data_IF_547866427503
#
_entry.id   IF_547866427503
#
_cell.length_a   1.000
_cell.length_b   1.000
_cell.length_c   1.000
_cell.angle_alpha   90.00
_cell.angle_beta   90.00
_cell.angle_gamma   90.00
#
_symmetry.space_group_name_H-M   'P 1'
#
loop_
_entity.id
_entity.type
_entity.pdbx_description
1 polymer ?
#
# COMPACT_ATOMS: atom_id res chain seq x y z
N UNK A 1 -0.90 -31.78 -4.55
CA UNK A 1 -2.61 -31.88 -5.61
C UNK A 1 -2.15 -33.49 -6.12
N UNK A 2 -3.57 -34.63 -6.01
CA UNK A 2 -2.95 -35.47 -5.86
C UNK A 2 -2.85 -36.12 -7.71
N UNK A 3 -1.89 -36.98 -7.96
CA UNK A 3 -1.42 -37.04 -9.49
C UNK A 3 -2.07 -37.56 -10.07
N UNK A 4 -3.57 -38.33 -9.47
CA UNK A 4 -4.55 -38.86 -9.81
C UNK A 4 -5.57 -37.54 -10.43
N UNK A 5 -6.00 -36.52 -10.36
CA UNK A 5 -6.51 -35.67 -9.96
C UNK A 5 -6.19 -34.93 -11.72
N UNK A 6 -5.02 -34.68 -11.97
CA UNK A 6 -4.77 -34.19 -13.26
C UNK A 6 -4.62 -34.92 -14.11
N UNK A 7 -4.59 -36.53 -14.20
CA UNK A 7 -4.71 -37.42 -15.11
C UNK A 7 -6.47 -37.41 -15.94
N UNK A 8 -7.24 -37.22 -14.87
CA UNK A 8 -8.36 -37.22 -15.01
C UNK A 8 -8.70 -36.00 -15.61
N UNK A 9 -8.84 -35.02 -15.90
CA UNK A 9 -9.08 -34.37 -16.66
C UNK A 9 -8.39 -33.83 -18.40
N UNK A 10 -9.11 -34.70 -18.67
CA UNK A 10 -8.98 -34.82 -20.25
C UNK A 10 -9.07 -33.39 -20.69
N UNK A 11 -8.22 -32.31 -20.77
CA UNK A 11 -7.68 -31.20 -21.23
C UNK A 11 -6.22 -31.77 -22.49
N UNK A 12 -6.72 -31.82 -23.44
CA UNK A 12 -5.59 -31.54 -25.21
C UNK A 12 -4.81 -30.55 -24.66
N UNK A 13 -4.77 -29.48 -23.94
CA UNK A 13 -3.94 -28.47 -23.91
C UNK A 13 -2.57 -28.91 -22.87
N UNK A 14 -3.26 -29.61 -21.67
CA UNK A 14 -2.30 -30.37 -20.22
C UNK A 14 -1.32 -31.59 -21.23
N UNK A 15 -1.28 -31.76 -22.44
CA UNK A 15 -0.37 -33.11 -22.71
C UNK A 15 0.42 -32.61 -23.83
N UNK A 16 0.53 -31.14 -23.46
CA UNK A 16 2.28 -30.98 -23.63
C UNK A 16 3.50 -31.21 -22.97
N UNK A 17 4.52 -31.91 -23.60
CA UNK A 17 5.56 -32.12 -22.57
C UNK A 17 6.13 -31.73 -21.76
N UNK A 18 6.32 -29.94 -22.09
CA UNK A 18 6.39 -29.06 -21.56
C UNK A 18 5.66 -28.67 -20.10
N UNK A 19 4.39 -28.93 -20.14
CA UNK A 19 3.07 -29.17 -19.11
C UNK A 19 3.39 -29.86 -17.86
N UNK A 20 3.26 -31.58 -18.88
CA UNK A 20 3.86 -32.46 -17.92
C UNK A 20 5.06 -32.14 -16.81
N UNK A 21 6.00 -31.78 -17.97
CA UNK A 21 7.31 -31.88 -16.99
C UNK A 21 7.42 -30.19 -15.81
N UNK A 22 6.77 -29.33 -16.04
CA UNK A 22 6.49 -28.17 -15.17
C UNK A 22 5.55 -29.05 -13.82
N UNK A 23 4.79 -29.63 -14.07
CA UNK A 23 3.82 -30.28 -13.49
C UNK A 23 4.51 -31.10 -12.25
N UNK A 24 5.67 -32.13 -12.95
CA UNK A 24 6.12 -33.00 -12.47
C UNK A 24 7.41 -32.85 -11.90
N UNK A 25 7.80 -31.38 -11.31
CA UNK A 25 9.19 -31.53 -10.80
C UNK A 25 9.37 -32.03 -9.47
N UNK A 26 10.36 -32.41 -9.07
CA UNK A 26 10.53 -33.39 -7.96
C UNK A 26 9.83 -32.72 -6.91
N UNK A 27 9.51 -32.91 -5.80
CA UNK A 27 9.02 -32.03 -4.09
C UNK A 27 10.09 -31.70 -4.34
N UNK A 28 10.16 -29.81 -3.74
CA UNK A 28 11.29 -29.57 -3.49
C UNK A 28 10.90 -29.76 -1.98
N UNK A 29 12.66 -29.86 -1.46
CA UNK A 29 13.03 -29.66 -0.26
C UNK A 29 12.77 -28.51 0.15
N UNK A 30 12.33 -28.58 1.54
CA UNK A 30 12.43 -27.14 2.65
C UNK A 30 13.84 -25.85 2.19
N UNK A 31 14.78 -26.71 2.42
CA UNK A 31 15.79 -26.02 2.14
C UNK A 31 16.07 -25.17 0.74
N UNK A 32 15.38 -26.41 -0.20
CA UNK A 32 15.71 -25.53 -1.55
C UNK A 32 14.69 -24.84 -2.03
N UNK A 33 13.54 -24.78 -1.44
CA UNK A 33 12.32 -23.64 -1.62
C UNK A 33 12.41 -22.51 -0.59
N UNK A 34 13.38 -22.69 0.61
CA UNK A 34 13.66 -21.05 0.68
C UNK A 34 15.22 -20.96 0.36
N UNK A 35 16.09 -21.58 -0.28
CA UNK A 35 16.91 -20.63 -1.02
C UNK A 35 16.77 -20.25 -2.46
N UNK A 36 15.68 -20.86 -2.91
CA UNK A 36 15.13 -20.19 -4.53
C UNK A 36 14.18 -18.85 -3.88
N UNK A 37 13.64 -18.58 -2.56
CA UNK A 37 12.57 -17.74 -2.19
C UNK A 37 14.00 -16.52 -2.05
N UNK A 38 15.02 -16.92 -1.15
CA UNK A 38 16.21 -15.98 -1.28
C UNK A 38 17.00 -15.42 -2.30
N UNK A 39 17.17 -16.31 -3.08
CA UNK A 39 17.93 -16.27 -4.57
C UNK A 39 16.87 -14.85 -5.02
N UNK A 40 16.09 -15.47 -5.45
CA UNK A 40 14.29 -14.72 -6.26
C UNK A 40 14.64 -13.38 -5.52
N UNK A 41 14.40 -13.20 -4.29
CA UNK A 41 14.04 -11.83 -3.41
C UNK A 41 15.38 -10.65 -3.70
N UNK A 42 16.90 -11.19 -3.69
CA UNK A 42 18.07 -10.83 -3.99
C UNK A 42 18.29 -10.48 -5.92
N UNK A 43 17.71 -11.39 -6.01
CA UNK A 43 17.45 -11.13 -8.10
C UNK A 43 16.62 -9.58 -8.02
N UNK A 44 15.38 -10.07 -7.47
CA UNK A 44 14.64 -8.78 -7.61
C UNK A 44 15.17 -7.24 -7.06
N UNK A 45 15.86 -7.22 -6.00
CA UNK A 45 17.08 -6.54 -5.10
C UNK A 45 17.86 -5.58 -5.83
N UNK A 46 18.25 -6.84 -6.89
CA UNK A 46 19.70 -6.58 -7.76
C UNK A 46 19.42 -5.44 -8.84
N UNK A 47 18.10 -5.80 -9.28
CA UNK A 47 17.07 -5.37 -10.52
C UNK A 47 16.83 -4.15 -10.19
N UNK A 48 15.81 -3.86 -8.99
CA UNK A 48 15.65 -2.44 -8.33
C UNK A 48 16.68 -1.17 -8.17
N UNK A 49 17.29 -2.34 -8.11
CA UNK A 49 18.80 -1.05 -6.69
C UNK A 49 19.57 -0.90 -8.32
N UNK A 50 19.60 -1.27 -9.50
CA UNK A 50 20.02 -0.86 -11.01
C UNK A 50 19.49 0.04 -11.52
N UNK A 51 18.11 -0.25 -11.46
CA UNK A 51 17.13 0.80 -12.32
C UNK A 51 17.21 2.20 -11.37
N UNK A 52 17.04 2.02 -10.05
CA UNK A 52 17.32 3.05 -9.06
C UNK A 52 18.40 4.19 -9.07
N UNK A 53 19.51 2.95 -9.22
CA UNK A 53 20.99 3.90 -9.32
C UNK A 53 21.25 4.65 -11.33
N UNK A 54 20.47 4.04 -11.80
CA UNK A 54 20.57 4.87 -13.31
C UNK A 54 19.45 6.11 -13.42
N UNK A 55 18.53 6.41 -12.18
CA UNK A 55 17.94 7.72 -11.65
C UNK A 55 18.60 8.26 -10.96
N UNK A 56 19.50 8.23 -10.42
CA UNK A 56 20.10 8.17 -9.49
C UNK A 56 21.07 9.37 -10.45
N UNK A 57 21.49 8.41 -11.38
CA UNK A 57 23.10 9.29 -12.38
C UNK A 57 22.33 10.23 -13.07
N UNK A 58 21.19 10.46 -13.41
CA UNK A 58 20.48 11.08 -13.99
C UNK A 58 20.35 12.49 -13.38
N UNK A 59 19.87 12.58 -11.90
CA UNK A 59 19.76 13.40 -10.85
C UNK A 59 21.12 14.33 -10.62
N UNK A 60 22.19 13.69 -10.34
CA UNK A 60 23.75 13.97 -10.29
C UNK A 60 23.90 14.70 -11.47
N UNK A 61 23.87 14.32 -12.72
CA UNK A 61 24.70 14.48 -14.48
C UNK A 61 23.66 15.91 -14.84
N UNK A 62 22.05 15.67 -14.91
CA UNK A 62 21.19 16.90 -15.18
C UNK A 62 21.63 17.56 -14.45
N UNK A 63 22.67 18.87 -14.91
CA UNK A 63 22.38 20.20 -13.56
C UNK A 63 22.07 21.29 -14.42
N UNK A 64 21.65 21.36 -15.87
CA UNK A 64 21.08 22.43 -16.84
C UNK A 64 19.50 21.68 -16.90
N UNK A 65 18.43 22.43 -17.09
CA UNK A 65 17.46 22.53 -18.32
C UNK A 65 17.52 21.77 -19.79
N UNK A 66 16.83 20.85 -19.88
CA UNK A 66 17.02 20.26 -20.91
C UNK A 66 16.43 21.31 -21.79
N UNK A 67 16.94 21.16 -23.58
CA UNK A 67 16.31 21.83 -24.42
C UNK A 67 14.64 21.82 -24.72
N UNK A 68 14.29 20.25 -24.45
CA UNK A 68 12.92 20.62 -24.16
C UNK A 68 11.80 20.90 -23.32
N UNK A 69 12.32 21.43 -22.20
CA UNK A 69 11.90 22.02 -21.02
C UNK A 69 11.75 23.76 -21.01
N UNK A 70 12.68 23.93 -22.13
CA UNK A 70 13.45 24.91 -21.81
C UNK A 70 12.11 26.43 -22.16
N UNK A 71 11.77 27.28 -21.29
CA UNK A 71 10.98 28.10 -20.97
C UNK A 71 9.37 27.59 -20.17
N UNK A 72 9.42 25.88 -19.93
CA UNK A 72 8.72 25.54 -18.90
C UNK A 72 8.67 25.41 -17.60
N UNK A 73 10.15 25.29 -17.24
CA UNK A 73 10.80 25.50 -15.80
C UNK A 73 11.69 26.37 -15.81
N UNK A 74 12.29 27.43 -14.79
CA UNK A 74 13.16 28.04 -14.29
C UNK A 74 14.54 27.37 -13.62
N UNK A 75 15.49 27.94 -14.08
CA UNK A 75 16.53 26.90 -13.58
C UNK A 75 17.23 27.09 -12.05
N UNK A 76 16.08 27.95 -10.77
CA UNK A 76 16.51 27.74 -9.45
C UNK A 76 15.61 26.58 -9.15
N UNK A 77 13.85 26.20 -9.70
CA UNK A 77 13.16 25.55 -9.37
C UNK A 77 13.15 23.98 -10.04
N UNK A 78 14.22 24.11 -11.27
CA UNK A 78 14.85 22.91 -11.60
C UNK A 78 15.44 22.27 -10.38
N UNK A 79 16.61 23.24 -10.40
CA UNK A 79 17.74 22.90 -9.27
C UNK A 79 17.13 22.16 -7.69
N UNK A 80 16.17 23.20 -7.35
CA UNK A 80 15.28 22.47 -6.01
C UNK A 80 14.85 21.08 -6.50
N UNK A 81 14.34 21.30 -7.74
CA UNK A 81 13.35 19.51 -7.75
C UNK A 81 14.36 18.48 -7.92
N UNK A 82 16.01 18.68 -8.79
CA UNK A 82 16.86 17.55 -8.75
C UNK A 82 17.33 17.72 -7.33
N UNK A 83 17.61 18.63 -6.36
CA UNK A 83 18.49 18.14 -4.85
C UNK A 83 17.25 17.43 -4.23
N UNK A 84 16.13 17.81 -4.59
CA UNK A 84 15.10 17.33 -3.61
C UNK A 84 15.30 15.34 -4.05
N UNK A 85 14.96 15.42 -5.09
CA UNK A 85 14.80 13.65 -5.96
C UNK A 85 16.16 13.09 -5.89
N UNK A 86 17.33 14.00 -5.30
CA UNK A 86 18.85 13.33 -4.91
C UNK A 86 18.94 12.60 -3.44
N UNK A 87 18.59 13.69 -2.66
CA UNK A 87 18.27 12.97 -1.33
C UNK A 87 17.23 11.92 -1.33
N UNK A 88 16.38 12.19 -1.77
CA UNK A 88 14.85 10.78 -1.70
C UNK A 88 15.40 9.70 -2.07
N UNK A 89 16.24 9.57 -3.27
CA UNK A 89 16.76 8.92 -4.21
C UNK A 89 18.07 7.90 -3.23
N UNK A 90 18.97 8.94 -2.32
CA UNK A 90 19.89 8.32 -2.00
C UNK A 90 19.57 7.75 -0.52
N UNK A 91 18.46 8.09 -0.06
CA UNK A 91 17.64 7.46 1.15
C UNK A 91 17.14 5.90 0.74
N UNK A 92 16.13 6.03 -0.31
CA UNK A 92 15.52 5.22 -0.62
C UNK A 92 16.43 4.22 -1.13
N UNK A 93 17.78 4.40 -1.30
CA UNK A 93 18.84 3.14 -1.73
C UNK A 93 19.31 2.68 -0.45
N UNK A 94 19.76 3.40 0.78
CA UNK A 94 20.21 3.14 2.11
C UNK A 94 18.88 2.29 2.82
N UNK A 95 17.63 2.45 2.60
CA UNK A 95 16.47 1.91 2.74
C UNK A 95 16.19 0.70 2.67
N UNK A 96 16.58 0.25 1.63
CA UNK A 96 16.37 -0.46 0.73
C UNK A 96 16.93 -1.58 0.46
N UNK A 97 18.38 -1.33 0.32
CA UNK A 97 19.68 -2.16 1.22
C UNK A 97 18.89 -2.47 2.48
N UNK A 98 19.26 -2.08 3.82
CA UNK A 98 18.24 -2.45 5.39
C UNK A 98 17.29 -3.12 4.64
N UNK A 99 16.35 -3.26 4.28
CA UNK A 99 15.07 -3.97 3.90
C UNK A 99 15.67 -5.35 3.56
N UNK A 100 16.19 -5.23 2.45
CA UNK A 100 16.51 -6.52 1.74
C UNK A 100 17.58 -7.35 2.69
N UNK A 101 18.46 -7.11 3.80
CA UNK A 101 19.24 -7.80 4.34
C UNK A 101 18.18 -7.82 5.77
N UNK A 102 17.24 -7.20 5.87
CA UNK A 102 16.65 -7.57 7.66
C UNK A 102 15.76 -8.93 6.89
N UNK A 103 15.19 -8.90 5.96
CA UNK A 103 14.47 -9.93 5.39
C UNK A 103 14.97 -10.89 5.43
N UNK A 104 16.06 -11.20 4.58
CA UNK A 104 16.98 -12.26 4.88
C UNK A 104 17.43 -12.50 5.72
N UNK A 105 17.86 -12.05 6.81
CA UNK A 105 17.82 -12.28 8.48
C UNK A 105 17.10 -12.72 9.12
N UNK A 106 15.61 -12.17 8.93
CA UNK A 106 14.57 -12.90 9.47
C UNK A 106 13.81 -14.20 8.76
N UNK A 107 14.36 -14.46 7.52
CA UNK A 107 14.48 -15.80 6.95
C UNK A 107 15.25 -16.48 7.47
N UNK A 108 16.76 -16.18 7.19
CA UNK A 108 17.70 -17.43 7.58
C UNK A 108 17.73 -17.47 9.28
N UNK A 109 17.64 -16.75 9.60
CA UNK A 109 17.48 -17.12 11.29
C UNK A 109 16.31 -17.47 11.57
N UNK A 110 15.22 -17.70 11.27
CA UNK A 110 14.01 -18.06 11.75
C UNK A 110 13.41 -17.22 12.42
N UNK A 111 13.34 -15.35 12.14
CA UNK A 111 12.40 -14.56 12.98
C UNK A 111 10.81 -14.84 12.98
N UNK A 112 10.49 -15.46 11.44
CA UNK A 112 9.02 -15.35 11.78
C UNK A 112 8.92 -17.05 12.72
N UNK A 113 8.90 -18.15 12.50
CA UNK A 113 9.04 -19.46 13.68
C UNK A 113 9.12 -18.57 15.43
N UNK A 114 10.31 -17.64 14.96
CA UNK A 114 10.86 -16.98 16.58
C UNK A 114 9.43 -16.30 17.15
N UNK A 115 9.09 -15.28 16.38
CA UNK A 115 7.69 -14.40 16.55
C UNK A 115 6.51 -15.33 16.56
N UNK A 116 6.12 -16.36 15.87
CA UNK A 116 5.06 -17.26 16.03
C UNK A 116 4.99 -17.86 17.38
N UNK A 117 6.39 -18.80 18.09
CA UNK A 117 6.65 -18.91 19.49
C UNK A 117 6.44 -17.88 20.45
N UNK A 118 6.79 -16.38 20.34
CA UNK A 118 6.49 -15.35 21.40
C UNK A 118 4.61 -15.14 21.14
N UNK A 119 4.34 -14.95 20.60
CA UNK A 119 2.78 -15.12 19.85
C UNK A 119 1.99 -16.09 20.71
N UNK A 120 2.35 -17.18 20.87
CA UNK A 120 2.25 -18.42 21.26
C UNK A 120 2.05 -18.24 23.09
N UNK A 121 3.69 -18.06 23.61
CA UNK A 121 3.31 -17.40 24.64
C UNK A 121 2.98 -16.34 25.72
N UNK A 122 2.34 -15.52 24.41
CA UNK A 122 1.66 -14.79 25.11
C UNK A 122 -0.18 -14.83 25.29
N UNK A 123 -0.52 -15.84 24.22
CA UNK A 123 -1.76 -16.30 24.11
C UNK A 123 -1.83 -17.45 24.82
N UNK A 124 -0.95 -17.95 26.08
CA UNK A 124 -0.89 -19.13 26.64
C UNK A 124 -1.45 -18.46 28.00
N UNK A 125 -0.34 -17.30 28.22
CA UNK A 125 -0.54 -16.53 29.56
C UNK A 125 -1.85 -16.32 29.82
N UNK A 126 -2.96 -15.55 28.36
CA UNK A 126 -4.33 -15.55 28.42
C UNK A 126 -5.40 -16.62 28.75
N UNK A 127 -4.70 -17.84 29.03
CA UNK A 127 -5.33 -19.11 28.83
C UNK A 127 -5.86 -19.63 27.45
N UNK A 128 -5.36 -18.49 26.59
CA UNK A 128 -5.55 -19.78 24.96
C UNK A 128 -4.49 -20.25 24.75
N UNK A 129 -4.42 -21.88 24.99
CA UNK A 129 -4.18 -22.90 24.29
C UNK A 129 -3.79 -22.80 22.75
N UNK A 130 -2.70 -24.07 22.32
CA UNK A 130 -2.65 -24.52 20.79
C UNK A 130 -4.28 -24.99 20.13
N UNK A 131 -5.04 -24.98 20.77
CA UNK A 131 -6.17 -25.45 20.03
C UNK A 131 -7.00 -23.67 19.61
N UNK A 132 -6.52 -23.02 20.01
CA UNK A 132 -6.86 -21.64 19.59
C UNK A 132 -6.21 -20.62 18.68
N UNK A 133 -6.00 -21.69 17.51
CA UNK A 133 -5.08 -20.92 16.53
C UNK A 133 -5.69 -19.42 16.03
N UNK A 134 -6.45 -19.59 15.60
CA UNK A 134 -7.36 -18.44 15.30
C UNK A 134 -7.00 -17.40 16.28
N UNK A 135 -6.72 -17.46 17.22
CA UNK A 135 -6.73 -16.39 18.76
C UNK A 135 -4.89 -15.96 18.56
N UNK A 136 -3.93 -17.36 17.86
CA UNK A 136 -3.26 -17.23 17.81
C UNK A 136 -2.31 -16.53 16.90
N UNK A 137 -3.05 -16.47 15.75
CA UNK A 137 -2.43 -15.90 14.27
C UNK A 137 -2.77 -14.53 14.63
N UNK A 138 -4.05 -14.03 15.05
CA UNK A 138 -4.11 -12.66 15.72
C UNK A 138 -3.33 -12.11 16.55
N UNK A 139 -2.84 -12.73 17.19
CA UNK A 139 -2.03 -12.27 18.25
C UNK A 139 -0.52 -12.05 17.50
N UNK A 140 -0.05 -13.18 16.33
CA UNK A 140 1.10 -13.10 15.96
C UNK A 140 1.04 -11.85 14.72
N UNK A 141 0.14 -11.18 14.30
CA UNK A 141 -0.27 -10.26 13.26
C UNK A 141 0.00 -8.71 13.64
N UNK A 142 -0.56 -9.00 15.08
CA UNK A 142 -1.00 -7.93 15.83
C UNK A 142 0.83 -6.94 16.77
N UNK A 143 1.48 -8.60 16.67
CA UNK A 143 2.97 -8.42 17.50
C UNK A 143 3.63 -7.79 16.36
N UNK A 144 3.45 -8.75 15.18
CA UNK A 144 3.98 -8.46 14.34
C UNK A 144 4.39 -7.04 13.53
N UNK A 145 2.97 -6.58 13.47
CA UNK A 145 2.66 -5.16 12.86
C UNK A 145 3.20 -4.11 14.24
N UNK A 146 3.48 -4.40 15.23
CA UNK A 146 3.80 -3.32 16.20
C UNK A 146 5.24 -3.32 16.19
N UNK A 147 5.59 -4.58 15.77
CA UNK A 147 7.28 -4.63 15.99
C UNK A 147 7.86 -4.12 14.32
N UNK A 148 7.02 -4.19 13.46
CA UNK A 148 7.56 -3.41 11.79
C UNK A 148 7.45 -2.13 12.24
N UNK A 149 6.26 -1.58 12.89
CA UNK A 149 6.19 -0.34 13.56
C UNK A 149 7.06 0.33 14.13
N UNK A 150 7.43 0.05 14.87
CA UNK A 150 8.52 0.42 15.64
C UNK A 150 10.16 0.52 15.02
N UNK A 151 10.39 -0.92 13.60
CA UNK A 151 11.26 -0.97 12.77
C UNK A 151 11.57 0.13 11.73
N UNK A 152 10.40 0.98 11.51
CA UNK A 152 10.09 1.56 10.52
C UNK A 152 10.10 3.24 10.55
N UNK A 153 10.20 3.45 12.41
CA UNK A 153 10.13 4.58 12.81
C UNK A 153 11.48 5.38 12.65
N UNK A 154 12.29 5.37 12.60
CA UNK A 154 13.63 6.00 12.58
C UNK A 154 13.37 6.47 10.92
N UNK A 155 12.89 5.27 10.07
CA UNK A 155 13.07 5.94 8.85
C UNK A 155 11.52 6.69 7.98
N UNK A 156 10.94 6.68 9.02
CA UNK A 156 9.85 7.77 8.43
C UNK A 156 10.27 8.80 9.35
N UNK A 157 10.76 9.44 10.11
CA UNK A 157 10.87 10.17 11.07
C UNK A 157 12.29 11.17 10.24
N UNK A 158 13.50 10.18 9.93
CA UNK A 158 14.35 10.50 8.62
C UNK A 158 13.50 11.37 7.72
N UNK A 159 12.78 10.72 6.93
CA UNK A 159 12.07 10.89 5.70
C UNK A 159 11.10 12.17 5.83
N UNK A 160 10.61 12.13 7.20
CA UNK A 160 9.51 13.86 7.43
C UNK A 160 10.46 14.73 8.15
N UNK A 161 11.25 14.91 9.03
CA UNK A 161 11.62 15.61 9.52
C UNK A 161 13.60 16.03 9.19
N UNK A 162 13.54 15.47 8.43
CA UNK A 162 15.16 16.00 7.83
C UNK A 162 14.88 15.96 6.44
N UNK A 163 14.33 15.16 5.41
CA UNK A 163 14.47 14.92 3.66
C UNK A 163 13.52 15.99 3.66
N UNK A 164 11.76 15.92 4.02
CA UNK A 164 10.62 17.00 3.46
C UNK A 164 11.07 18.13 4.25
N UNK A 165 11.33 18.01 5.42
CA UNK A 165 11.96 19.17 6.40
C UNK A 165 13.10 20.42 5.56
N UNK A 166 13.92 19.55 5.20
CA UNK A 166 15.54 20.15 4.40
C UNK A 166 14.56 20.89 3.14
N UNK A 167 13.52 20.84 2.45
CA UNK A 167 12.92 20.44 1.05
C UNK A 167 11.78 21.66 1.35
N UNK A 168 11.44 21.99 2.67
CA UNK A 168 10.38 22.73 2.89
C UNK A 168 8.71 22.55 2.79
N UNK A 169 9.05 21.00 2.60
CA UNK A 169 7.50 20.05 2.40
C UNK A 169 6.98 19.98 3.21
N UNK A 170 7.44 19.88 5.11
CA UNK A 170 6.41 19.15 5.76
C UNK A 170 6.20 20.25 7.10
N UNK A 171 5.25 20.29 7.12
CA UNK A 171 4.44 21.34 8.10
C UNK A 171 3.97 20.61 9.63
N UNK A 172 3.93 19.04 9.48
CA UNK A 172 3.65 18.54 10.70
C UNK A 172 4.81 18.76 11.39
N UNK A 173 3.88 18.58 13.14
CA UNK A 173 4.78 18.83 14.51
C UNK A 173 5.24 17.35 15.20
N UNK A 174 6.33 16.95 15.70
CA UNK A 174 6.62 15.72 16.14
C UNK A 174 5.47 15.03 16.44
N UNK A 175 4.50 16.15 17.39
CA UNK A 175 3.76 15.47 18.49
C UNK A 175 2.27 15.21 17.71
N UNK A 176 1.98 15.88 16.84
CA UNK A 176 1.39 15.69 15.40
C UNK A 176 1.13 14.29 15.16
N UNK A 177 2.78 14.25 14.49
CA UNK A 177 3.30 12.72 13.85
C UNK A 177 3.01 11.94 14.49
N UNK A 178 3.13 11.89 16.08
CA UNK A 178 3.54 10.57 17.05
C UNK A 178 1.58 10.46 17.34
N UNK A 179 0.85 11.15 17.79
CA UNK A 179 -0.70 11.31 17.52
C UNK A 179 -1.47 10.27 16.02
N UNK A 180 -1.06 10.62 15.14
CA UNK A 180 -1.21 10.53 14.01
C UNK A 180 -0.73 8.93 13.58
N UNK A 181 0.31 8.76 13.81
CA UNK A 181 0.69 7.46 13.77
C UNK A 181 0.06 6.08 14.82
N UNK A 182 -0.72 6.22 15.75
CA UNK A 182 -0.52 6.06 17.18
C UNK A 182 -2.22 5.81 16.53
N UNK A 183 -3.11 6.55 16.08
CA UNK A 183 -4.42 6.57 15.53
C UNK A 183 -4.35 5.76 14.60
N UNK A 184 -3.40 6.26 13.52
CA UNK A 184 -3.17 5.09 12.52
C UNK A 184 -3.64 3.88 12.89
N UNK A 185 -2.29 3.50 13.27
CA UNK A 185 -1.95 2.16 13.95
C UNK A 185 -3.43 1.28 14.98
N UNK A 186 -3.90 1.72 15.83
CA UNK A 186 -5.22 1.48 16.46
C UNK A 186 -6.49 1.32 15.01
N UNK A 187 -6.63 1.97 14.70
CA UNK A 187 -8.08 1.96 13.31
C UNK A 187 -7.72 0.86 12.60
N UNK A 188 -6.23 0.94 12.00
CA UNK A 188 -6.36 -0.07 11.15
C UNK A 188 -5.94 -1.50 11.71
N UNK A 189 -5.57 -1.84 12.61
CA UNK A 189 -5.63 -3.01 13.55
C UNK A 189 -7.49 -3.23 13.78
N UNK A 190 -7.94 -2.29 14.08
CA UNK A 190 -9.07 -2.42 14.74
C UNK A 190 -9.97 -3.55 12.75
N UNK A 191 -9.47 -2.79 12.08
CA UNK A 191 -10.23 -3.26 11.00
C UNK A 191 -9.91 -4.42 10.52
N UNK A 192 -8.26 -4.91 10.63
CA UNK A 192 -7.57 -6.16 9.70
C UNK A 192 -8.07 -6.90 10.64
N UNK A 193 -7.81 -7.14 11.79
CA UNK A 193 -7.65 -8.19 12.47
C UNK A 193 -9.07 -8.74 12.87
N UNK A 194 -10.22 -8.55 12.70
CA UNK A 194 -11.04 -9.42 12.54
C UNK A 194 -11.35 -9.69 11.51
N UNK A 195 -10.81 -9.30 10.34
CA UNK A 195 -10.98 -9.44 8.63
C UNK A 195 -10.13 -10.46 8.49
N UNK A 196 -9.10 -10.46 9.17
CA UNK A 196 -8.35 -11.15 9.26
C UNK A 196 -8.27 -13.11 9.87
N UNK A 197 -8.95 -12.77 11.38
CA UNK A 197 -9.88 -13.64 12.19
C UNK A 197 -10.97 -14.22 10.82
N UNK A 198 -11.96 -13.69 10.45
CA UNK A 198 -12.77 -14.47 9.14
C UNK A 198 -12.20 -15.14 8.29
N UNK A 199 -10.72 -14.50 7.44
CA UNK A 199 -10.57 -15.12 6.40
C UNK A 199 -9.94 -16.51 7.26
N UNK A 200 -9.00 -16.58 8.22
CA UNK A 200 -8.51 -18.06 8.80
C UNK A 200 -10.03 -19.00 8.63
N UNK A 201 -11.10 -18.43 9.61
CA UNK A 201 -12.34 -19.16 9.50
C UNK A 201 -12.73 -19.82 8.28
N UNK A 202 -12.86 -19.05 7.60
CA UNK A 202 -13.00 -19.71 5.96
C UNK A 202 -12.37 -20.64 5.58
N UNK A 203 -10.87 -19.93 5.87
CA UNK A 203 -9.80 -21.47 5.06
C UNK A 203 -9.92 -22.72 6.00
N UNK A 204 -10.47 -22.41 7.34
CA UNK A 204 -10.60 -23.47 8.31
C UNK A 204 -11.94 -24.31 7.64
N UNK A 205 -12.98 -23.40 7.57
CA UNK A 205 -14.54 -24.47 7.60
C UNK A 205 -14.48 -24.74 5.41
N UNK A 206 -13.59 -23.92 4.82
CA UNK A 206 -14.33 -23.77 3.57
C UNK A 206 -14.38 -25.30 2.76
N UNK A 207 -13.91 -26.39 3.03
CA UNK A 207 -13.33 -27.73 2.36
C UNK A 207 -12.64 -27.35 1.28
N UNK A 208 -12.71 -28.27 0.01
CA UNK A 208 -11.62 -27.91 -1.26
C UNK A 208 -11.62 -26.75 -2.01
N UNK A 209 -12.82 -26.16 -1.94
CA UNK A 209 -13.27 -25.11 -2.71
C UNK A 209 -13.08 -23.70 -1.70
N UNK A 210 -12.26 -23.65 -0.91
CA UNK A 210 -12.05 -22.74 0.26
C UNK A 210 -11.70 -20.93 -0.76
N UNK A 211 -11.11 -21.53 -1.34
CA UNK A 211 -10.29 -19.67 -1.89
C UNK A 211 -11.70 -19.66 -2.97
N UNK A 212 -12.85 -20.30 -3.84
CA UNK A 212 -13.95 -19.40 -4.22
C UNK A 212 -14.86 -18.74 -3.30
N UNK A 213 -15.10 -19.00 -1.88
CA UNK A 213 -15.42 -18.65 -0.89
C UNK A 213 -14.75 -17.34 -0.18
N UNK A 214 -13.40 -17.79 0.13
CA UNK A 214 -12.47 -16.64 0.33
C UNK A 214 -12.09 -15.61 -0.51
N UNK A 215 -12.30 -16.07 -1.99
CA UNK A 215 -12.16 -14.89 -2.67
C UNK A 215 -13.65 -13.92 -2.73
N UNK A 216 -15.04 -14.86 -2.49
CA UNK A 216 -16.07 -14.03 -2.87
C UNK A 216 -16.13 -13.23 -1.62
N UNK A 217 -15.47 -13.32 -0.43
CA UNK A 217 -15.71 -12.69 0.93
C UNK A 217 -14.88 -11.61 0.88
N UNK A 218 -13.44 -11.44 -0.05
CA UNK A 218 -12.82 -10.39 -0.07
C UNK A 218 -13.10 -9.54 -1.72
N UNK A 219 -13.74 -9.92 -2.33
CA UNK A 219 -14.55 -8.90 -3.45
C UNK A 219 -15.56 -8.06 -2.58
N UNK A 220 -16.44 -8.60 -1.45
CA UNK A 220 -17.29 -8.02 -1.01
C UNK A 220 -16.68 -7.05 -0.10
N UNK A 221 -16.04 -7.68 0.91
CA UNK A 221 -15.21 -6.58 1.71
C UNK A 221 -14.22 -5.52 0.75
N UNK A 222 -13.80 -5.63 -0.02
CA UNK A 222 -13.46 -4.85 -0.78
C UNK A 222 -14.21 -3.69 -1.20
N UNK A 223 -15.00 -4.09 -1.70
CA UNK A 223 -16.78 -3.11 -2.17
C UNK A 223 -17.10 -2.46 -0.73
N UNK A 224 -17.23 -2.43 0.02
CA UNK A 224 -17.41 -2.57 1.45
C UNK A 224 -16.57 -1.15 2.03
N UNK A 225 -15.14 -1.72 1.77
CA UNK A 225 -14.41 -0.86 2.59
C UNK A 225 -13.93 0.38 1.24
N UNK A 226 -14.25 0.32 0.14
CA UNK A 226 -14.33 1.33 -0.89
C UNK A 226 -15.22 2.53 -0.68
N UNK A 227 -16.50 1.89 0.00
CA UNK A 227 -17.70 2.90 0.56
C UNK A 227 -17.32 3.46 1.41
N UNK A 228 -17.00 2.67 2.63
CA UNK A 228 -16.83 3.29 4.05
C UNK A 228 -15.56 4.11 4.27
N UNK A 229 -14.31 4.05 3.68
CA UNK A 229 -13.43 4.88 3.57
C UNK A 229 -13.48 5.59 4.17
N UNK A 230 -14.05 6.37 2.51
CA UNK A 230 -13.81 8.18 3.04
C UNK A 230 -15.32 8.62 3.36
N UNK A 231 -16.04 7.89 3.95
CA UNK A 231 -17.08 8.65 5.05
C UNK A 231 -16.97 8.09 6.65
N UNK A 232 -16.21 7.26 6.82
CA UNK A 232 -15.93 6.84 8.19
C UNK A 232 -14.60 6.61 8.22
N UNK A 233 -13.42 6.31 7.70
CA UNK A 233 -12.66 6.41 7.89
C UNK A 233 -11.37 7.51 7.60
N UNK A 234 -11.40 8.37 6.62
CA UNK A 234 -10.71 9.00 6.04
C UNK A 234 -10.73 10.29 7.04
N UNK A 235 -12.14 10.90 7.53
CA UNK A 235 -12.69 12.32 8.43
C UNK A 235 -12.09 12.04 9.67
N UNK A 236 -11.79 10.67 10.34
CA UNK A 236 -10.81 10.28 11.20
C UNK A 236 -9.21 11.10 11.08
N UNK A 237 -8.83 11.25 10.43
CA UNK A 237 -7.56 11.62 9.94
C UNK A 237 -7.11 12.95 9.94
N UNK A 238 -8.20 13.37 8.85
CA UNK A 238 -7.76 14.50 7.91
C UNK A 238 -9.53 15.55 8.25
N UNK A 239 -9.24 16.55 8.05
CA UNK A 239 -10.49 17.70 8.06
C UNK A 239 -11.01 17.67 7.00
N UNK A 240 -12.76 17.52 6.74
CA UNK A 240 -12.71 17.67 4.99
C UNK A 240 -14.32 18.74 5.30
N UNK A 241 -14.01 19.81 4.84
CA UNK A 241 -15.10 21.10 4.63
C UNK A 241 -15.51 21.11 3.03
N UNK A 242 -17.04 20.99 2.98
CA UNK A 242 -17.49 21.72 1.94
C UNK A 242 -16.69 22.55 1.39
N UNK A 243 -16.99 22.75 -0.62
CA UNK A 243 -16.16 23.64 -1.00
C UNK A 243 -17.22 24.94 -0.76
N UNK A 244 -16.83 26.12 -0.60
CA UNK A 244 -17.40 27.09 -0.39
C UNK A 244 -17.96 27.43 -1.61
N UNK A 245 -19.12 28.09 -1.58
CA UNK A 245 -19.96 28.76 -2.68
C UNK A 245 -19.07 29.67 -3.68
N UNK A 246 -18.62 29.87 -5.04
CA UNK A 246 -18.27 30.59 -5.70
C UNK A 246 -17.54 30.23 -7.34
N UNK A 247 -16.95 31.55 -8.06
CA UNK A 247 -17.03 30.56 -9.15
C UNK A 247 -16.38 29.02 -9.58
N UNK A 248 -15.01 28.86 -8.94
CA UNK A 248 -14.83 27.57 -8.65
C UNK A 248 -16.01 26.48 -8.66
N UNK A 249 -16.81 26.64 -7.77
CA UNK A 249 -17.73 25.33 -7.23
C UNK A 249 -18.46 25.09 -8.72
N UNK A 250 -19.39 26.84 -9.06
CA UNK A 250 -20.12 26.77 -10.14
C UNK A 250 -19.46 25.94 -11.45
N UNK A 251 -18.32 25.79 -11.93
CA UNK A 251 -17.83 25.61 -12.80
C UNK A 251 -17.23 24.21 -12.92
N UNK A 252 -17.07 23.59 -11.75
CA UNK A 252 -17.19 21.90 -11.70
C UNK A 252 -18.21 21.26 -11.84
N UNK A 253 -19.45 21.97 -11.04
CA UNK A 253 -20.93 21.41 -11.22
C UNK A 253 -21.27 21.47 -12.55
N UNK A 254 -20.81 22.92 -13.42
CA UNK A 254 -21.16 22.61 -14.73
C UNK A 254 -20.66 21.71 -15.79
N UNK A 255 -19.12 21.61 -15.37
CA UNK A 255 -18.37 20.77 -15.90
C UNK A 255 -18.83 19.03 -15.50
N UNK A 256 -18.79 18.63 -14.39
CA UNK A 256 -19.74 17.25 -14.10
C UNK A 256 -20.96 17.16 -14.35
N UNK A 257 -22.04 18.23 -14.53
CA UNK A 257 -23.16 18.13 -15.32
C UNK A 257 -23.01 17.77 -17.10
N UNK A 258 -21.99 18.17 -17.78
CA UNK A 258 -22.01 18.32 -19.17
C UNK A 258 -21.19 16.76 -19.40
N UNK A 259 -20.80 15.99 -18.80
CA UNK A 259 -20.12 14.36 -18.93
C UNK A 259 -21.44 14.02 -18.05
N UNK A 260 -22.22 13.92 -17.74
CA UNK A 260 -23.56 13.78 -16.68
C UNK A 260 -22.69 12.70 -15.24
N UNK A 261 -21.97 13.10 -15.03
CA UNK A 261 -21.03 12.88 -13.93
C UNK A 261 -21.90 13.14 -12.30
N UNK A 262 -22.75 12.11 -11.80
CA UNK A 262 -23.52 12.09 -10.60
C UNK A 262 -22.81 12.78 -9.60
N UNK A 263 -22.13 13.93 -9.33
CA UNK A 263 -21.88 14.64 -8.30
C UNK A 263 -22.84 14.70 -7.24
N UNK A 264 -22.13 14.53 -6.43
CA UNK A 264 -23.27 14.42 -5.18
C UNK A 264 -22.65 15.26 -3.85
N UNK A 265 -21.60 15.75 -4.02
CA UNK A 265 -20.75 16.46 -2.80
C UNK A 265 -19.43 16.43 -3.10
N UNK A 266 -18.73 18.00 -2.68
CA UNK A 266 -17.61 18.62 -3.07
C UNK A 266 -16.94 19.25 -1.93
N UNK A 267 -15.77 18.50 -1.66
CA UNK A 267 -14.98 18.92 -0.44
C UNK A 267 -14.09 19.53 -0.72
N UNK A 268 -12.76 19.92 0.41
CA UNK A 268 -11.88 20.42 0.77
C UNK A 268 -11.20 19.93 1.15
N UNK A 269 -9.99 18.93 1.82
CA UNK A 269 -9.32 18.61 2.39
C UNK A 269 -8.24 19.15 3.00
N UNK A 270 -8.20 19.03 4.16
CA UNK A 270 -7.13 20.58 5.32
C UNK A 270 -5.90 19.65 5.18
N UNK A 271 -5.28 19.41 3.53
CA UNK A 271 -3.62 18.56 3.30
C UNK A 271 -2.57 19.28 3.88
N UNK A 272 -2.75 20.78 3.78
CA UNK A 272 -1.80 21.55 3.90
C UNK A 272 -0.69 21.63 5.59
N UNK A 273 -1.98 21.14 6.51
CA UNK A 273 -1.22 20.40 7.67
C UNK A 273 -0.79 19.57 7.78
N UNK A 274 -0.19 18.65 6.62
CA UNK A 274 1.11 17.53 6.91
C UNK A 274 1.95 18.38 5.72
N UNK A 275 1.36 18.49 4.95
CA UNK A 275 2.78 18.71 4.11
C UNK A 275 1.87 19.72 2.69
N UNK A 276 3.33 20.39 2.00
CA UNK A 276 2.88 21.42 0.96
C UNK A 276 2.51 20.56 -0.23
N UNK A 277 2.06 19.48 -0.38
CA UNK A 277 1.59 18.78 -1.40
C UNK A 277 0.36 18.80 -2.01
N UNK A 278 0.07 18.79 -3.23
CA UNK A 278 -0.83 19.13 -3.91
C UNK A 278 -1.62 17.79 -4.31
N UNK A 279 -2.71 17.73 -4.31
CA UNK A 279 -3.73 16.69 -4.62
C UNK A 279 -5.42 16.69 -5.45
N UNK A 280 -5.77 15.92 -6.51
CA UNK A 280 -7.11 15.82 -6.36
C UNK A 280 -7.70 14.80 -6.58
N UNK A 281 -8.86 14.27 -6.32
CA UNK A 281 -9.19 13.00 -6.54
C UNK A 281 -11.02 12.95 -5.99
N UNK A 282 -11.47 11.87 -7.02
CA UNK A 282 -12.80 11.36 -7.01
C UNK A 282 -13.02 10.13 -6.08
N UNK A 283 -14.03 10.12 -5.64
CA UNK A 283 -14.59 8.48 -4.78
C UNK A 283 -16.17 8.38 -5.49
N UNK A 284 -16.32 7.18 -4.87
CA UNK A 284 -17.60 6.90 -4.43
C UNK A 284 -18.26 5.78 -5.04
N UNK A 285 -19.45 5.03 -5.20
CA UNK A 285 -19.83 3.72 -5.49
C UNK A 285 -21.28 4.48 -6.29
N UNK A 286 -21.45 3.95 -7.49
CA UNK A 286 -22.12 4.44 -8.44
C UNK A 286 -22.81 5.59 -8.75
N UNK A 287 -24.15 5.54 -8.10
CA UNK A 287 -24.26 7.45 -7.89
C UNK A 287 -24.11 8.27 -7.01
N UNK A 288 -23.71 8.24 -6.12
CA UNK A 288 -22.92 8.39 -5.52
C UNK A 288 -21.81 8.95 -5.39
N UNK A 289 -21.45 10.32 -6.38
CA UNK A 289 -20.01 10.61 -6.71
C UNK A 289 -19.20 11.87 -6.00
N UNK A 290 -18.28 11.35 -5.60
CA UNK A 290 -17.95 13.26 -4.67
C UNK A 290 -16.43 13.26 -5.41
N UNK A 291 -16.50 14.42 -4.93
CA UNK A 291 -14.42 15.36 -5.10
C UNK A 291 -13.80 15.75 -4.32
N UNK A 292 -12.71 15.45 -4.18
CA UNK A 292 -11.79 16.08 -3.21
C UNK A 292 -10.57 16.55 -3.81
N UNK A 293 -10.71 17.90 -3.51
CA UNK A 293 -9.81 18.82 -3.73
C UNK A 293 -8.63 19.35 -2.18
N UNK A 294 -7.19 18.70 -2.27
CA UNK A 294 -6.69 19.53 -1.37
C UNK A 294 -6.51 20.97 -1.41
N UNK A 295 -6.08 21.72 0.08
CA UNK A 295 -6.05 23.16 0.17
C UNK A 295 -5.12 23.86 -0.51
N UNK A 296 -4.05 22.67 0.07
CA UNK A 296 -2.32 22.93 -1.23
C UNK A 296 -2.75 22.98 -2.89
N UNK A 297 -3.81 22.60 -3.53
CA UNK A 297 -3.95 22.92 -5.14
C UNK A 297 -4.12 24.02 -5.17
N UNK A 298 -5.06 24.99 -4.22
CA UNK A 298 -6.01 26.31 -4.52
C UNK A 298 -5.13 27.23 -4.58
N UNK A 299 -4.84 28.26 -5.26
CA UNK A 299 -3.98 29.29 -4.91
C UNK A 299 -5.00 30.46 -4.17
N UNK A 300 -5.82 30.71 -4.10
CA UNK A 300 -6.97 31.77 -2.88
C UNK A 300 -8.10 30.87 -2.21
N UNK A 301 -7.15 30.03 -1.18
CA UNK A 301 -7.92 29.59 -0.64
C UNK A 301 -7.93 29.01 1.00
N UNK A 302 -7.89 29.78 2.05
CA UNK A 302 -7.65 29.68 3.10
C UNK A 302 -8.14 28.70 3.86
N UNK A 303 -7.80 28.07 4.87
CA UNK A 303 -8.34 27.12 5.60
C UNK A 303 -9.58 27.92 6.17
N UNK A 304 -10.82 27.59 6.88
CA UNK A 304 -11.62 27.92 7.61
C UNK A 304 -11.17 28.39 9.13
N UNK A 305 -10.11 27.47 9.62
CA UNK A 305 -10.09 27.19 11.15
C UNK A 305 -8.18 28.24 11.55
N UNK A 306 -7.89 29.00 10.34
CA UNK A 306 -6.72 29.61 10.72
C UNK A 306 -7.58 30.59 11.58
N UNK A 307 -6.88 31.43 12.68
CA UNK A 307 -7.11 32.16 13.64
C UNK A 307 -6.70 33.41 12.66
N UNK A 308 -7.77 34.46 13.20
CA UNK A 308 -7.27 36.11 12.53
C UNK A 308 -5.71 36.50 12.75
N UNK A 309 -5.03 36.17 13.87
CA UNK A 309 -3.81 36.34 14.51
C UNK A 309 -2.87 35.42 13.46
N UNK A 310 -2.64 34.29 12.78
CA UNK A 310 -2.29 33.70 11.68
C UNK A 310 -2.22 34.22 10.65
N UNK A 311 -3.81 34.77 10.29
CA UNK A 311 -4.08 35.58 8.97
C UNK A 311 -2.64 36.85 8.72
N UNK A 312 -2.90 37.49 9.92
CA UNK A 312 -2.09 38.90 9.92
C UNK A 312 -0.46 38.57 10.24
N UNK A 313 -0.31 37.92 10.84
CA UNK A 313 1.65 37.06 10.68
C UNK A 313 1.55 36.94 9.29
N UNK A 314 0.89 35.89 8.76
CA UNK A 314 1.09 35.31 6.61
C UNK A 314 0.52 36.21 6.21
N UNK A 315 0.21 37.72 6.39
CA UNK A 315 0.13 38.94 5.64
C UNK A 315 1.01 39.32 5.35
N UNK A 316 1.57 39.90 6.76
CA UNK A 316 2.73 40.59 6.98
C UNK A 316 4.40 39.88 6.61
N UNK A 317 4.49 38.63 6.46
CA UNK A 317 5.04 37.38 5.58
C UNK A 317 5.00 37.35 4.21
N UNK A 318 4.09 37.72 3.77
CA UNK A 318 3.62 37.65 2.50
C UNK A 318 4.14 38.55 1.45
N UNK A 319 3.79 39.62 2.00
CA UNK A 319 4.56 41.18 1.19
C UNK A 319 5.96 41.21 0.44
N UNK A 320 6.99 40.43 1.40
CA UNK A 320 8.24 39.50 1.16
C UNK A 320 7.71 38.62 0.17
N UNK A 321 8.11 38.64 -1.26
CA UNK A 321 8.81 37.90 -2.56
C UNK A 321 8.76 35.94 -2.62
N UNK A 322 7.11 35.42 -1.98
CA UNK A 322 6.96 34.45 -2.08
C UNK A 322 6.15 34.14 -3.17
N UNK A 323 6.04 33.53 -4.62
CA UNK A 323 5.48 33.14 -5.36
C UNK A 323 4.06 32.22 -4.41
N UNK A 324 3.42 32.45 -4.99
CA UNK A 324 1.59 31.74 -4.11
C UNK A 324 2.05 30.21 -5.01
N UNK A 325 1.54 29.27 -3.74
CA UNK A 325 1.00 28.19 -4.40
C UNK A 325 -0.13 27.66 -4.63
N UNK A 326 -0.29 26.48 -5.79
CA UNK A 326 -0.87 26.36 -5.85
C UNK A 326 -1.78 26.65 -7.66
N UNK A 327 -3.04 26.36 -7.84
CA UNK A 327 -3.52 26.31 -9.55
C UNK A 327 -4.38 27.48 -9.19
N UNK A 328 -4.93 27.97 -10.42
CA UNK A 328 -6.12 28.98 -10.67
C UNK A 328 -7.33 28.30 -10.80
N UNK A 329 -8.47 28.70 -10.95
CA UNK A 329 -9.74 27.44 -10.84
C UNK A 329 -9.42 27.66 -12.82
N UNK A 330 -9.06 27.27 -13.42
CA UNK A 330 -8.87 26.94 -14.63
C UNK A 330 -8.09 26.08 -15.32
N UNK A 331 -6.88 26.02 -14.53
CA UNK A 331 -6.19 24.81 -14.06
C UNK A 331 -6.38 23.61 -13.09
N UNK A 332 -7.29 24.16 -12.28
CA UNK A 332 -8.16 23.39 -11.55
C UNK A 332 -9.17 22.65 -11.87
N UNK A 333 -9.99 22.83 -13.12
CA UNK A 333 -11.07 22.05 -14.00
C UNK A 333 -10.04 21.62 -14.78
N UNK A 334 -8.68 21.75 -15.60
CA UNK A 334 -7.60 20.96 -16.17
C UNK A 334 -7.85 19.70 -15.41
N UNK A 335 -7.25 19.39 -14.00
CA UNK A 335 -7.05 18.78 -13.83
C UNK A 335 -8.15 18.25 -13.21
N UNK A 336 -9.66 18.46 -12.56
CA UNK A 336 -10.64 17.82 -12.60
C UNK A 336 -11.34 16.95 -13.80
N UNK A 337 -10.95 17.99 -15.49
CA UNK A 337 -11.36 17.00 -16.12
C UNK A 337 -10.29 15.99 -16.48
N UNK A 338 -9.10 15.88 -16.42
CA UNK A 338 -8.57 14.85 -16.07
C UNK A 338 -9.00 13.57 -15.40
N UNK A 339 -8.85 13.34 -14.10
CA UNK A 339 -9.62 13.02 -12.89
C UNK A 339 -11.01 12.54 -13.43
N UNK A 340 -11.73 13.14 -13.97
CA UNK A 340 -12.99 12.59 -14.93
C UNK A 340 -13.07 12.41 -15.53
N UNK A 341 -11.73 12.11 -16.78
CA UNK A 341 -11.79 11.34 -17.85
C UNK A 341 -11.04 9.89 -16.89
N UNK A 342 -10.91 9.48 -15.59
CA UNK A 342 -10.69 8.34 -15.23
C UNK A 342 -11.91 7.94 -14.80
N UNK A 343 -12.74 8.06 -14.72
CA UNK A 343 -14.34 7.92 -14.48
C UNK A 343 -14.64 7.75 -16.00
N UNK A 344 -14.82 8.49 -16.90
CA UNK A 344 -15.49 8.06 -18.47
C UNK A 344 -14.90 7.12 -18.39
N UNK A 345 -13.52 6.72 -18.65
CA UNK A 345 -13.01 5.52 -19.52
C UNK A 345 -12.94 4.59 -18.54
N UNK A 346 -13.69 4.90 -17.28
CA UNK A 346 -14.02 3.73 -16.74
C UNK A 346 -12.96 2.61 -16.11
N UNK A 347 -11.63 3.77 -15.75
CA UNK A 347 -10.32 2.92 -14.81
C UNK A 347 -10.46 2.36 -14.05
N UNK A 348 -11.25 2.94 -13.23
CA UNK A 348 -11.88 2.46 -11.78
C UNK A 348 -12.20 1.07 -12.08
N UNK A 349 -13.06 0.65 -12.73
CA UNK A 349 -13.45 -0.67 -13.09
C UNK A 349 -12.46 -1.48 -13.54
N UNK A 350 -12.02 -1.04 -14.54
CA UNK A 350 -10.88 -1.95 -15.29
C UNK A 350 -10.28 -2.43 -14.24
N UNK A 351 -9.43 -1.37 -13.59
CA UNK A 351 -8.19 -1.65 -12.08
C UNK A 351 -8.89 -2.51 -11.45
N UNK A 352 -10.28 -2.23 -11.44
CA UNK A 352 -10.86 -3.52 -10.02
C UNK A 352 -10.95 -4.70 -10.39
N UNK A 353 -11.49 -4.78 -11.85
CA UNK A 353 -11.45 -6.44 -12.30
C UNK A 353 -10.26 -6.89 -12.41
N UNK A 354 -9.22 -6.41 -12.93
CA UNK A 354 -8.14 -6.86 -13.17
C UNK A 354 -7.81 -7.25 -11.47
N UNK A 355 -7.41 -6.45 -10.07
CA UNK A 355 -7.19 -6.81 -9.40
C UNK A 355 -7.95 -8.07 -8.63
N UNK A 356 -9.15 -8.28 -9.13
CA UNK A 356 -10.01 -9.24 -8.57
C UNK A 356 -9.88 -10.55 -9.41
N UNK A 357 -9.37 -10.64 -10.58
CA UNK A 357 -9.21 -11.94 -11.34
C UNK A 357 -7.48 -12.02 -10.51
N UNK A 358 -6.86 -10.87 -10.64
CA UNK A 358 -5.44 -11.56 -10.08
C UNK A 358 -5.53 -12.23 -8.66
N UNK A 359 -6.59 -11.82 -7.76
CA UNK A 359 -6.64 -12.19 -6.13
C UNK A 359 -7.47 -13.54 -6.63
N UNK A 360 -8.26 -13.62 -7.37
CA UNK A 360 -8.70 -14.88 -8.08
C UNK A 360 -8.17 -16.25 -8.30
N UNK A 361 -6.59 -15.57 -9.42
CA UNK A 361 -5.53 -16.29 -9.40
C UNK A 361 -4.72 -16.90 -8.15
N UNK A 362 -4.28 -16.11 -7.72
CA UNK A 362 -3.25 -16.01 -6.54
C UNK A 362 -3.71 -17.15 -5.22
N UNK A 363 -5.53 -17.21 -4.95
CA UNK A 363 -6.24 -17.79 -4.18
C UNK A 363 -6.12 -19.63 -4.90
N UNK A 364 -6.51 -19.18 -6.25
CA UNK A 364 -6.71 -20.59 -6.92
C UNK A 364 -5.41 -21.57 -7.24
N UNK A 365 -3.99 -20.90 -6.75
CA UNK A 365 -2.81 -21.76 -6.71
C UNK A 365 -2.93 -21.96 -5.39
N UNK A 366 -3.58 -21.17 -4.16
CA UNK A 366 -3.41 -21.48 -3.02
C UNK A 366 -3.71 -23.12 -2.14
N UNK A 367 -4.79 -24.17 -2.90
CA UNK A 367 -4.84 -24.90 -2.62
C UNK A 367 -3.77 -26.22 -3.04
N UNK A 368 -3.61 -25.78 -4.52
CA UNK A 368 -2.21 -26.74 -4.93
C UNK A 368 -1.16 -26.77 -3.80
N UNK A 369 -0.37 -25.86 -3.22
CA UNK A 369 0.53 -25.14 -2.27
C UNK A 369 0.26 -26.13 -0.90
N UNK A 370 -0.75 -25.63 -0.52
CA UNK A 370 -1.47 -26.36 0.91
C UNK A 370 -1.56 -27.89 0.91
N UNK A 371 -1.98 -28.48 -0.30
CA UNK A 371 -2.07 -30.09 -0.05
C UNK A 371 -0.52 -30.68 -0.27
N UNK A 372 0.56 -29.66 -0.92
CA UNK A 372 1.64 -30.08 -1.41
C UNK A 372 2.39 -30.25 -0.06
N UNK A 373 2.21 -28.84 0.78
CA UNK A 373 3.05 -28.83 2.36
C UNK A 373 2.60 -29.95 3.15
N UNK A 374 0.96 -30.18 3.03
CA UNK A 374 0.62 -31.25 4.04
C UNK A 374 1.26 -32.89 3.84
N UNK A 375 1.58 -33.05 2.82
CA UNK A 375 2.14 -33.71 1.88
C UNK A 375 3.79 -34.19 2.24
N UNK A 376 4.35 -33.13 2.38
CA UNK A 376 5.80 -32.68 2.87
C UNK A 376 6.09 -33.15 3.80
N UNK A 377 5.48 -32.34 4.77
CA UNK A 377 5.09 -32.47 6.19
C UNK A 377 5.33 -33.81 6.79
N UNK A 378 3.92 -34.68 6.17
CA UNK A 378 3.36 -35.98 6.54
C UNK A 378 4.78 -36.96 6.34
N UNK A 379 5.33 -37.26 4.79
CA UNK A 379 6.81 -37.34 3.96
C UNK A 379 7.86 -37.49 5.35
N UNK A 380 8.53 -36.15 5.49
CA UNK A 380 9.13 -35.28 6.62
C UNK A 380 9.13 -35.96 8.02
N UNK A 381 7.43 -36.09 8.58
CA UNK A 381 7.21 -36.95 9.61
C UNK A 381 7.78 -38.62 9.55
N UNK A 382 7.11 -39.06 8.57
CA UNK A 382 7.42 -40.56 8.20
C UNK A 382 8.88 -40.39 8.17
N UNK A 383 9.93 -40.11 7.42
CA UNK A 383 11.75 -40.27 7.25
C UNK A 383 11.93 -39.73 8.67
N UNK A 384 11.51 -39.23 9.81
CA UNK A 384 12.39 -38.63 10.85
C UNK A 384 11.40 -39.87 12.02
N UNK A 385 10.86 -40.52 11.61
CA UNK A 385 10.17 -41.45 12.95
C UNK A 385 10.97 -42.64 12.11
N UNK A 386 11.20 -43.14 10.73
CA UNK A 386 11.68 -44.60 10.39
C UNK A 386 13.59 -44.28 10.58
N UNK A 387 14.24 -42.96 10.73
CA UNK A 387 15.25 -42.59 11.46
C UNK A 387 16.06 -43.15 12.95
N UNK A 388 14.43 -42.70 14.04
CA UNK A 388 14.40 -43.32 15.22
C UNK A 388 14.31 -44.45 15.57
N UNK A 389 13.78 -45.09 14.50
CA UNK A 389 13.16 -46.31 14.34
C UNK A 389 14.39 -47.64 14.92
N UNK A 390 15.39 -47.02 13.98
CA UNK A 390 16.73 -47.87 13.46
C UNK A 390 17.78 -47.80 14.64
N UNK A 391 17.71 -47.73 15.67
CA UNK A 391 18.66 -47.91 17.18
C UNK A 391 17.73 -48.96 17.75
N UNK A 392 17.92 -50.18 17.47
CA UNK A 392 18.05 -51.48 18.82
C UNK A 392 18.53 -52.48 18.06
#
# INVERSE_FOLDING_TARGET
>A
MNRDWIEKIHLQVLDLPVIKDILLVPAWTPVQIMNAIIAFTWAVYIWETYLSYRQFKIYKNTRSIPPELAGVIDQTTFNKSRLYNLDKSKFNLICSLYDQLFQTAVLVFGGIPFLWSISGRVTNYFGYGREHEVTHTVAFALIGAFITTIIDLPWSLYSTFVIEERHGFNKETLGFFFKDRIKKFIVMQAIALPILACIIHIVKIGGDYFFIILWAFCVALSLILMTVYADYIAPMFDKFTPLPEGDLRTRIEELAKSIKFPLKKLYVVEGSKRSAHSNAYFYGFYKNKRIVLFDTLMEDYTPLNKNENELKGDKDEKENNHQKTGCNNDEILAVLAHELGHWKLNHVLKNLVIVQVNLFLCFSVSPSLFFSVTETQKSYRKTKIFSNSGCF
#
